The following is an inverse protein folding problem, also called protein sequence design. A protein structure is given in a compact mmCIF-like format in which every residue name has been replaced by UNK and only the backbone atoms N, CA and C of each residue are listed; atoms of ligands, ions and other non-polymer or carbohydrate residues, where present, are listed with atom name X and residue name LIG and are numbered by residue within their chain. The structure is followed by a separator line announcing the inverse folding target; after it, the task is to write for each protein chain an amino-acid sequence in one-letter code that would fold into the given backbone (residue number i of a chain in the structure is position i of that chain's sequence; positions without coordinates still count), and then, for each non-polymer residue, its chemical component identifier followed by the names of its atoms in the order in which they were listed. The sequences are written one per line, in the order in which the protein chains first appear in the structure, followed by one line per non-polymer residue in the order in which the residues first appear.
data_IF_413746118278
#
_entry.id   IF_413746118278
#
_cell.length_a   1.000
_cell.length_b   1.000
_cell.length_c   1.000
_cell.angle_alpha   90.00
_cell.angle_beta   90.00
_cell.angle_gamma   90.00
#
_symmetry.space_group_name_H-M   'P 1'
#
loop_
_entity.id
_entity.type
_entity.pdbx_description
1 polymer ?
#
# COMPACT_ATOMS: atom_id res chain seq x y z
N UNK A 1 -12.12 -23.14 1.07
CA UNK A 1 -10.97 -22.62 0.09
C UNK A 1 -9.73 -23.40 -0.11
N UNK A 2 -9.30 -23.34 -0.66
CA UNK A 2 -8.13 -24.05 -1.09
C UNK A 2 -7.18 -23.79 -2.36
N UNK A 3 -6.08 -23.84 -2.03
CA UNK A 3 -5.33 -23.22 -3.05
C UNK A 3 -3.61 -23.55 -3.21
N UNK A 4 -3.06 -23.44 -4.23
CA UNK A 4 -1.52 -23.66 -4.18
C UNK A 4 -0.91 -22.47 -4.54
N UNK A 5 0.28 -21.84 -4.01
CA UNK A 5 1.40 -20.69 -4.33
C UNK A 5 2.73 -21.24 -4.07
N UNK A 6 3.25 -20.50 -5.13
CA UNK A 6 5.23 -20.80 -4.49
C UNK A 6 5.21 -19.73 -3.28
N UNK A 7 6.09 -20.21 -2.31
CA UNK A 7 6.00 -19.67 -1.07
C UNK A 7 7.03 -18.11 -1.38
N UNK A 8 7.97 -17.77 -2.07
CA UNK A 8 8.46 -16.98 -2.09
C UNK A 8 7.43 -15.52 -2.85
N UNK A 9 6.59 -15.93 -3.29
CA UNK A 9 5.63 -15.15 -4.09
C UNK A 9 4.69 -14.28 -2.81
N UNK A 10 4.44 -15.48 -2.08
CA UNK A 10 3.58 -15.48 -0.95
C UNK A 10 3.79 -14.66 0.09
N UNK A 11 5.34 -14.98 0.40
CA UNK A 11 6.00 -14.11 1.04
C UNK A 11 6.33 -12.55 1.04
N UNK A 12 6.88 -12.51 -0.14
CA UNK A 12 6.66 -11.34 -0.91
C UNK A 12 5.45 -9.88 0.04
N UNK A 13 4.54 -10.70 -1.24
CA UNK A 13 2.83 -10.43 -0.97
C UNK A 13 2.55 -9.83 0.07
N UNK A 14 2.88 -11.15 0.98
CA UNK A 14 2.59 -11.03 2.77
C UNK A 14 3.16 -9.68 3.38
N UNK A 15 4.72 -9.24 2.95
CA UNK A 15 5.56 -8.70 3.41
C UNK A 15 5.15 -7.23 3.12
N UNK A 16 4.98 -7.14 1.54
CA UNK A 16 3.94 -6.15 1.41
C UNK A 16 2.76 -5.21 1.77
N UNK A 17 1.62 -6.28 1.72
CA UNK A 17 0.70 -5.78 2.52
C UNK A 17 -0.06 -5.75 3.74
N UNK A 18 1.16 -6.13 4.49
CA UNK A 18 1.37 -6.26 6.40
C UNK A 18 1.76 -5.26 6.39
N UNK A 19 2.55 -4.34 5.96
CA UNK A 19 2.45 -2.62 6.06
C UNK A 19 1.15 -1.89 5.87
N UNK A 20 0.66 -1.72 5.45
CA UNK A 20 -0.67 -1.35 6.04
C UNK A 20 -1.78 -1.92 7.09
N UNK A 21 -1.24 -2.85 7.72
CA UNK A 21 -2.10 -3.75 8.91
C UNK A 21 -1.03 -3.32 10.28
N UNK A 22 -2.01 -2.40 11.00
CA UNK A 22 -1.80 -1.77 11.58
C UNK A 22 -2.38 -2.74 13.30
N UNK A 23 -1.67 -3.34 14.30
CA UNK A 23 -1.87 -4.28 15.16
C UNK A 23 -2.20 -3.85 16.51
N UNK A 24 -2.14 -2.21 16.73
CA UNK A 24 -3.03 -1.37 17.47
C UNK A 24 -4.47 -0.51 16.89
N UNK A 25 -4.78 -1.30 15.88
CA UNK A 25 -6.16 -0.89 15.55
C UNK A 25 -7.34 -1.86 16.95
N UNK A 26 -8.38 -0.78 16.93
CA UNK A 26 -9.64 -1.27 17.94
C UNK A 26 -10.70 -2.14 16.88
N UNK A 27 -10.07 -2.43 15.32
CA UNK A 27 -11.16 -2.95 14.94
C UNK A 27 -10.43 -4.50 14.43
N UNK A 28 -10.66 -5.54 15.40
CA UNK A 28 -9.79 -6.76 15.32
C UNK A 28 -9.93 -7.33 13.55
N UNK A 29 -10.66 -7.21 12.81
CA UNK A 29 -10.46 -7.48 11.55
C UNK A 29 -9.62 -6.58 10.36
N UNK A 30 -9.40 -5.14 10.95
CA UNK A 30 -7.79 -5.06 10.40
C UNK A 30 -6.37 -5.16 11.29
N UNK A 31 -6.43 -6.30 12.02
CA UNK A 31 -5.32 -6.55 12.30
C UNK A 31 -4.57 -7.81 11.59
N UNK A 32 -5.88 -7.98 10.74
CA UNK A 32 -5.53 -9.14 9.74
C UNK A 32 -5.18 -8.84 7.73
N UNK A 33 -4.62 -9.92 7.46
CA UNK A 33 -4.88 -9.74 6.05
C UNK A 33 -6.47 -10.57 5.52
N UNK A 34 -6.46 -10.01 4.68
CA UNK A 34 -7.70 -10.43 4.18
C UNK A 34 -7.16 -11.43 2.52
N UNK A 35 -7.37 -12.36 2.41
CA UNK A 35 -7.40 -13.67 1.51
C UNK A 35 -8.68 -13.68 0.53
N UNK A 36 -8.47 -13.27 -0.63
CA UNK A 36 -9.45 -13.38 -1.67
C UNK A 36 -8.26 -14.46 -2.65
N UNK A 37 -9.28 -15.95 -3.02
CA UNK A 37 -9.06 -16.87 -3.81
C UNK A 37 -9.97 -17.27 -4.67
N UNK A 38 -9.76 -16.46 -6.09
CA UNK A 38 -10.62 -17.30 -7.00
C UNK A 38 -9.58 -17.29 -8.30
N UNK A 39 -10.11 -16.91 -9.60
CA UNK A 39 -8.85 -17.03 -10.43
C UNK A 39 -7.36 -16.65 -10.27
N UNK A 40 -7.25 -15.75 -9.49
CA UNK A 40 -5.78 -15.35 -9.03
C UNK A 40 -6.01 -15.28 -7.06
N UNK A 41 -4.88 -15.27 -6.54
CA UNK A 41 -4.81 -14.92 -4.66
C UNK A 41 -4.51 -13.20 -4.74
N UNK A 42 -6.06 -13.05 -4.54
CA UNK A 42 -5.45 -11.52 -4.10
C UNK A 42 -5.47 -11.33 -2.20
N UNK A 43 -4.42 -10.73 -1.81
CA UNK A 43 -3.88 -10.19 -0.61
C UNK A 43 -4.37 -8.81 -0.33
N UNK A 44 -4.94 -8.55 0.74
CA UNK A 44 -5.78 -7.04 1.36
C UNK A 44 -5.39 -6.51 2.48
N UNK A 45 -4.30 -5.92 3.10
CA UNK A 45 -4.54 -4.86 4.42
C UNK A 45 -4.53 -3.45 4.33
N UNK A 46 -5.17 -3.45 5.28
CA UNK A 46 -6.13 -2.12 5.71
C UNK A 46 -5.89 -1.37 6.70
N UNK A 47 -5.88 0.04 7.36
CA UNK A 47 -5.90 0.29 8.58
C UNK A 47 -6.96 1.60 8.62
N UNK A 48 -8.06 1.45 7.20
CA UNK A 48 -8.46 2.85 6.68
C UNK A 48 -7.88 4.01 5.56
N UNK A 49 -7.06 4.08 6.55
CA UNK A 49 -6.06 5.45 6.04
C UNK A 49 -5.20 4.92 4.84
N UNK A 50 -4.27 3.99 5.22
CA UNK A 50 -3.41 3.08 4.07
C UNK A 50 -4.11 1.76 3.62
N UNK A 51 -4.09 1.43 2.59
CA UNK A 51 -5.03 -0.10 2.47
C UNK A 51 -3.20 -0.14 0.96
N UNK A 52 -2.89 -1.84 0.89
CA UNK A 52 -2.33 -2.10 0.29
C UNK A 52 -2.89 -3.69 0.09
N UNK A 53 -2.85 -3.88 -1.78
CA UNK A 53 -3.70 -5.18 -2.32
C UNK A 53 -2.35 -5.50 -3.32
N UNK A 54 -1.98 -6.97 -3.35
CA UNK A 54 -0.87 -7.45 -3.61
C UNK A 54 -2.20 -8.97 -4.53
N UNK A 55 -1.47 -8.71 -5.99
CA UNK A 55 -2.43 -10.30 -6.69
C UNK A 55 -1.13 -10.83 -7.44
N UNK A 56 -1.19 -12.01 -6.85
CA UNK A 56 -0.43 -13.13 -7.46
C UNK A 56 -0.91 -14.42 -7.60
N UNK A 57 -0.34 -15.19 -8.60
CA UNK A 57 -0.52 -16.40 -9.32
C UNK A 57 -0.75 -17.29 -8.18
N UNK A 58 -1.43 -18.33 -8.84
CA UNK A 58 -1.76 -19.15 -7.61
C UNK A 58 -2.77 -20.42 -8.55
N UNK A 59 -3.04 -21.91 -8.45
CA UNK A 59 -3.74 -22.36 -8.36
C UNK A 59 -4.69 -22.63 -7.51
N UNK A 60 -5.81 -22.37 -7.84
CA UNK A 60 -6.84 -22.20 -6.58
C UNK A 60 -7.53 -23.18 -6.77
N UNK A 61 -8.32 -24.41 -6.19
CA UNK A 61 -9.19 -25.42 -6.20
C UNK A 61 -10.44 -24.97 -6.11
N UNK A 62 -10.51 -24.39 -4.78
CA UNK A 62 -11.51 -23.88 -4.25
C UNK A 62 -11.46 -22.22 -3.95
N UNK A 63 -12.83 -21.53 -4.39
CA UNK A 63 -12.47 -20.07 -4.32
C UNK A 63 -13.03 -19.77 -2.90
N UNK A 64 -12.83 -18.76 -2.29
CA UNK A 64 -12.51 -18.64 -0.74
C UNK A 64 -12.42 -16.95 -0.56
N UNK A 65 -12.74 -16.16 0.37
CA UNK A 65 -12.45 -15.20 1.09
C UNK A 65 -12.77 -15.46 2.81
N UNK A 66 -11.17 -14.90 3.60
CA UNK A 66 -10.85 -15.25 4.80
C UNK A 66 -10.07 -14.07 5.11
N UNK A 67 -9.92 -13.97 6.66
CA UNK A 67 -8.87 -12.52 7.36
C UNK A 67 -7.57 -13.66 8.21
N UNK A 68 -6.60 -13.95 8.14
CA UNK A 68 -5.62 -14.12 8.65
C UNK A 68 -5.05 -13.28 9.98
N UNK A 69 -4.67 -13.17 11.10
CA UNK A 69 -3.70 -12.65 11.81
C UNK A 69 -2.09 -12.21 10.65
N UNK A 70 -1.75 -10.81 10.38
CA UNK A 70 -1.03 -10.77 10.05
C UNK A 70 0.26 -10.96 10.39
N UNK A 71 0.67 -11.04 11.81
CA UNK A 71 1.50 -11.65 12.45
C UNK A 71 1.99 -12.67 11.82
N UNK A 72 0.80 -13.97 12.46
CA UNK A 72 1.05 -14.82 13.07
C UNK A 72 0.96 -15.59 11.75
N UNK A 73 0.34 -15.27 10.42
CA UNK A 73 0.44 -15.82 9.35
C UNK A 73 1.76 -15.98 8.41
N UNK A 74 2.67 -14.13 8.36
CA UNK A 74 3.52 -13.88 8.53
C UNK A 74 5.12 -14.92 8.51
N UNK A 75 5.44 -14.85 10.43
CA UNK A 75 5.77 -15.67 10.79
C UNK A 75 6.23 -17.20 10.34
N UNK A 76 5.15 -17.76 10.13
CA UNK A 76 4.83 -19.36 9.09
C UNK A 76 5.36 -19.04 8.06
N UNK A 77 5.06 -18.22 7.43
CA UNK A 77 5.08 -17.99 6.00
C UNK A 77 6.73 -18.46 5.70
N UNK A 78 7.54 -17.26 6.23
CA UNK A 78 8.58 -16.91 6.35
C UNK A 78 9.11 -18.31 6.95
N UNK A 79 9.38 -18.65 7.95
CA UNK A 79 9.76 -19.94 8.01
C UNK A 79 9.82 -21.48 7.88
N UNK A 80 8.68 -21.40 6.75
CA UNK A 80 8.43 -22.36 5.98
C UNK A 80 9.74 -22.98 4.80
N UNK A 81 10.16 -24.28 4.39
CA UNK A 81 11.18 -24.33 3.39
C UNK A 81 10.29 -23.89 2.30
N UNK A 82 11.48 -23.62 1.54
CA UNK A 82 11.19 -23.42 0.20
C UNK A 82 10.39 -24.35 -0.58
N UNK A 83 9.68 -24.00 -1.85
CA UNK A 83 8.46 -24.56 -2.70
C UNK A 83 7.28 -24.54 -2.62
N UNK A 84 6.53 -25.26 -3.11
CA UNK A 84 4.96 -24.58 -3.44
C UNK A 84 4.26 -25.26 -1.88
N UNK A 85 3.14 -23.78 -1.43
CA UNK A 85 2.34 -24.01 -0.30
C UNK A 85 1.24 -24.42 -0.63
N UNK A 86 0.64 -24.83 0.34
CA UNK A 86 -0.82 -25.57 -0.03
C UNK A 86 -1.99 -24.80 1.44
N UNK A 87 -2.51 -24.14 0.87
CA UNK A 87 -3.57 -23.32 1.70
C UNK A 87 -5.10 -24.15 1.44
N UNK A 88 -5.43 -24.62 2.91
CA UNK A 88 -6.87 -25.09 2.89
C UNK A 88 -7.50 -24.50 4.15
N UNK A 89 -8.61 -23.95 3.93
CA UNK A 89 -9.69 -24.35 5.16
C UNK A 89 -10.43 -25.13 5.86
N UNK A 90 -10.95 -25.69 6.87
CA UNK A 90 -11.78 -26.53 7.10
C UNK A 90 -13.35 -25.51 8.19
N UNK A 91 -13.94 -26.67 8.62
CA UNK A 91 -15.14 -26.80 9.01
C UNK A 91 -14.94 -26.16 10.13
N UNK A 92 -13.69 -25.40 10.70
CA UNK A 92 -13.52 -24.95 12.40
C UNK A 92 -12.90 -24.00 12.14
N UNK A 93 -13.22 -22.86 11.56
CA UNK A 93 -12.46 -21.54 11.39
C UNK A 93 -11.18 -21.81 11.46
N UNK A 94 -10.31 -23.09 10.84
CA UNK A 94 -9.13 -22.87 10.80
C UNK A 94 -8.64 -22.97 9.36
N UNK A 95 -7.16 -22.66 9.24
CA UNK A 95 -6.74 -22.28 7.92
C UNK A 95 -5.08 -23.16 8.28
N UNK A 96 -4.98 -25.14 7.19
CA UNK A 96 -3.99 -25.60 7.45
C UNK A 96 -3.55 -25.48 6.18
N UNK A 97 -2.21 -24.78 6.72
CA UNK A 97 -0.72 -24.69 5.63
C UNK A 97 0.31 -25.41 5.58
N UNK A 98 0.26 -25.74 4.71
CA UNK A 98 1.60 -27.19 4.42
C UNK A 98 2.29 -26.85 3.54
N UNK A 99 3.61 -27.29 3.58
CA UNK A 99 4.75 -26.96 2.49
C UNK A 99 5.90 -28.43 2.99
N UNK A 100 6.25 -29.28 2.16
CA UNK A 100 6.80 -30.27 2.12
C UNK A 100 5.96 -31.16 3.01
N UNK A 101 6.96 -31.70 4.08
CA UNK A 101 6.52 -32.65 5.61
C UNK A 101 6.33 -31.68 6.50
N UNK A 102 6.40 -30.19 6.52
CA UNK A 102 5.81 -28.96 7.11
C UNK A 102 4.42 -28.46 7.47
N UNK A 103 3.46 -28.59 8.69
CA UNK A 103 1.81 -28.48 8.69
C UNK A 103 1.92 -27.47 9.74
N UNK A 104 1.04 -26.52 9.63
CA UNK A 104 0.88 -25.55 10.35
C UNK A 104 -0.57 -25.37 10.46
N UNK A 105 -1.74 -25.11 11.79
CA UNK A 105 -3.41 -24.53 11.98
C UNK A 105 -2.97 -23.45 12.58
N UNK A 106 -3.66 -22.33 11.87
CA UNK A 106 -4.31 -21.47 12.52
C UNK A 106 -5.87 -20.71 12.78
N UNK A 107 -5.98 -20.21 13.16
CA UNK A 107 -7.55 -19.39 13.42
C UNK A 107 -7.58 -18.74 12.35
N UNK A 108 -9.02 -18.75 11.39
CA UNK A 108 -9.22 -17.49 10.54
C UNK A 108 -10.80 -16.73 10.84
N UNK A 109 -10.74 -15.30 10.34
CA UNK A 109 -12.01 -14.62 10.44
C UNK A 109 -12.62 -14.71 9.30
N UNK A 110 -13.97 -14.98 9.21
CA UNK A 110 -15.06 -14.57 8.01
C UNK A 110 -14.76 -13.10 7.71
N UNK A 111 -14.40 -12.89 6.34
CA UNK A 111 -14.45 -11.34 5.63
C UNK A 111 -15.60 -10.88 5.14
N UNK A 112 -16.51 -11.28 6.35
CA UNK A 112 -17.76 -10.12 6.40
C UNK A 112 -17.62 -9.18 6.93
N UNK A 113 -17.70 -8.17 6.29
CA UNK A 113 -17.64 -6.78 6.95
C UNK A 113 -15.97 -6.07 6.72
N UNK A 114 -15.00 -6.92 6.37
CA UNK A 114 -13.91 -6.46 6.10
C UNK A 114 -14.14 -4.80 5.01
N UNK A 115 -13.53 -3.97 5.12
CA UNK A 115 -13.83 -2.42 4.39
C UNK A 115 -13.39 -2.72 2.67
N UNK A 116 -14.33 -2.32 1.90
CA UNK A 116 -13.93 -2.63 0.50
C UNK A 116 -12.92 -1.72 -0.26
N UNK A 117 -11.86 -1.81 -0.35
CA UNK A 117 -10.76 -1.09 -0.83
C UNK A 117 -11.38 -0.56 -2.42
N UNK A 118 -11.90 0.39 -2.37
CA UNK A 118 -12.04 1.11 -3.89
C UNK A 118 -10.79 1.62 -4.31
N UNK A 119 -10.95 0.77 -5.94
CA UNK A 119 -9.45 1.41 -6.88
C UNK A 119 -9.86 2.60 -7.58
N UNK A 120 -9.19 3.53 -8.01
CA UNK A 120 -9.65 4.58 -8.28
C UNK A 120 -8.79 4.80 -9.83
N UNK A 121 -10.30 4.40 -10.67
CA UNK A 121 -10.07 4.10 -11.86
C UNK A 121 -10.56 4.97 -12.94
N UNK A 122 -10.87 6.17 -12.51
CA UNK A 122 -11.07 7.64 -13.06
C UNK A 122 -10.80 8.73 -11.82
N UNK A 123 -9.11 8.96 -12.21
CA UNK A 123 -9.06 10.10 -11.66
C UNK A 123 -7.50 11.03 -12.51
N UNK A 124 -7.37 12.05 -12.32
CA UNK A 124 -5.98 12.27 -12.88
C UNK A 124 -4.52 11.41 -12.77
N UNK A 125 -3.88 11.12 -13.59
CA UNK A 125 -3.40 9.49 -13.89
C UNK A 125 -1.79 10.26 -14.36
N UNK A 126 -0.78 10.10 -13.69
CA UNK A 126 0.63 10.47 -14.33
C UNK A 126 2.11 9.41 -14.36
N UNK A 127 2.85 8.62 -15.09
CA UNK A 127 3.28 7.86 -14.59
C UNK A 127 5.03 8.58 -14.75
N UNK A 128 5.80 7.26 -13.44
CA UNK A 128 6.54 7.65 -13.21
C UNK A 128 7.54 6.57 -12.82
N UNK A 129 9.08 6.50 -12.95
CA UNK A 129 9.51 5.59 -12.86
C UNK A 129 10.09 5.26 -11.17
N UNK A 130 9.90 3.79 -10.86
CA UNK A 130 9.84 3.40 -9.47
C UNK A 130 11.37 3.99 -8.62
N UNK A 131 12.65 3.97 -9.45
CA UNK A 131 13.81 4.70 -9.13
C UNK A 131 13.48 6.40 -9.11
N UNK A 132 13.61 6.69 -9.66
CA UNK A 132 12.81 8.42 -10.08
C UNK A 132 11.70 8.99 -8.79
N UNK A 133 10.46 7.87 -8.35
CA UNK A 133 9.80 8.13 -7.28
C UNK A 133 10.30 8.36 -5.74
N UNK A 134 11.05 7.04 -5.86
CA UNK A 134 11.66 6.61 -4.33
C UNK A 134 12.68 7.45 -4.07
N UNK A 135 13.60 7.86 -5.23
CA UNK A 135 14.55 9.10 -5.16
C UNK A 135 13.93 10.21 -4.67
N UNK A 136 12.68 10.96 -5.62
CA UNK A 136 12.41 12.13 -4.79
C UNK A 136 11.82 11.99 -3.65
N UNK A 137 11.24 11.10 -2.96
CA UNK A 137 10.52 10.77 -2.13
C UNK A 137 11.19 11.06 -0.48
N UNK A 138 12.72 10.11 -0.87
CA UNK A 138 13.79 9.72 -0.33
C UNK A 138 13.80 10.94 0.21
N UNK A 139 14.45 12.04 -0.86
CA UNK A 139 15.31 13.54 -0.74
C UNK A 139 14.21 14.77 -0.18
N UNK A 140 13.12 14.36 0.03
CA UNK A 140 12.20 15.01 0.84
C UNK A 140 12.01 15.04 2.11
N UNK A 141 11.30 13.40 2.28
CA UNK A 141 10.28 13.20 3.77
C UNK A 141 11.69 12.99 4.84
N UNK A 142 12.40 13.73 4.84
CA UNK A 142 12.91 13.79 6.50
C UNK A 142 12.56 15.29 6.73
N UNK A 143 12.08 16.28 6.07
CA UNK A 143 11.48 17.60 6.66
C UNK A 143 10.13 17.36 6.75
N UNK A 144 9.23 16.50 6.65
CA UNK A 144 8.10 16.56 7.34
C UNK A 144 7.69 16.78 9.01
N UNK A 145 6.84 17.78 9.14
CA UNK A 145 6.81 17.31 10.55
C UNK A 145 5.87 16.74 11.37
N UNK A 146 6.50 16.23 12.48
CA UNK A 146 6.27 14.95 13.10
C UNK A 146 5.10 15.91 14.64
N UNK A 147 4.32 16.93 14.15
CA UNK A 147 3.76 17.87 14.84
C UNK A 147 2.12 18.03 14.59
N UNK A 148 0.99 16.83 15.03
CA UNK A 148 -0.18 16.37 14.56
C UNK A 148 -1.31 17.83 14.76
N UNK A 149 -0.56 18.72 15.44
CA UNK A 149 -1.50 19.86 15.59
C UNK A 149 -1.39 20.94 14.00
N UNK A 150 -1.01 20.52 13.18
CA UNK A 150 -0.93 20.91 11.54
C UNK A 150 -0.81 19.97 10.81
N UNK A 151 -1.95 18.93 10.49
CA UNK A 151 -1.62 17.98 9.93
C UNK A 151 -0.91 17.88 8.29
N UNK A 152 -1.30 19.56 7.70
CA UNK A 152 -1.14 19.15 5.86
C UNK A 152 0.71 18.99 6.28
N UNK A 153 1.13 19.69 7.46
CA UNK A 153 2.68 19.37 7.49
C UNK A 153 3.40 18.13 7.93
N UNK A 154 2.49 17.15 8.13
CA UNK A 154 3.12 15.55 8.46
C UNK A 154 3.19 14.73 7.05
N UNK A 155 2.74 15.44 6.00
CA UNK A 155 3.09 15.08 4.61
C UNK A 155 3.87 15.82 3.82
N UNK A 156 3.94 14.96 2.29
CA UNK A 156 4.78 15.88 1.04
C UNK A 156 3.51 16.26 0.54
N UNK A 157 3.97 17.69 -0.65
CA UNK A 157 3.22 18.22 -1.55
C UNK A 157 3.77 18.17 -3.02
N UNK A 158 2.99 17.64 -3.58
CA UNK A 158 3.32 16.70 -4.97
C UNK A 158 2.08 17.74 -5.60
N UNK A 159 3.59 18.55 -6.79
CA UNK A 159 2.91 19.20 -7.87
C UNK A 159 3.51 18.82 -8.85
N UNK A 160 2.15 18.68 -9.95
CA UNK A 160 2.80 18.64 -11.72
C UNK A 160 2.51 19.90 -12.03
N UNK A 161 3.50 20.16 -12.66
CA UNK A 161 3.13 21.34 -13.66
C UNK A 161 4.49 20.95 -14.72
N UNK A 162 3.42 20.67 -16.43
CA UNK A 162 3.90 20.46 -17.35
C UNK A 162 4.36 18.99 -17.01
N UNK A 163 5.34 19.21 -17.71
CA UNK A 163 6.48 17.29 -17.21
C UNK A 163 7.60 17.36 -16.14
N UNK A 164 7.26 18.17 -15.05
CA UNK A 164 8.11 18.09 -14.03
C UNK A 164 7.09 17.78 -12.89
N UNK A 165 7.18 17.02 -11.69
CA UNK A 165 7.00 16.46 -10.81
C UNK A 165 7.97 17.27 -9.78
N UNK A 166 7.17 18.15 -9.14
CA UNK A 166 7.56 18.86 -7.78
C UNK A 166 7.23 17.96 -6.19
N UNK A 167 8.09 17.75 -5.45
CA UNK A 167 8.14 17.47 -4.13
C UNK A 167 8.45 18.14 -3.42
N UNK A 168 7.78 18.74 -1.99
CA UNK A 168 7.85 19.52 -1.13
C UNK A 168 7.94 19.02 0.37
N UNK A 169 8.28 18.91 1.59
CA UNK A 169 8.36 18.68 2.54
C UNK A 169 8.87 20.16 3.43
N UNK A 170 7.86 20.58 4.41
CA UNK A 170 8.21 21.47 5.81
C UNK A 170 7.69 21.24 6.48
N UNK A 171 8.58 21.35 7.93
CA UNK A 171 8.07 21.47 9.28
C UNK A 171 8.51 23.10 10.09
N UNK A 172 8.27 23.76 8.90
CA UNK A 172 8.31 24.96 9.94
C UNK A 172 9.86 25.60 10.13
N UNK A 173 10.48 25.12 10.00
CA UNK A 173 11.68 25.05 10.58
C UNK A 173 13.15 24.71 9.13
N UNK A 174 12.63 23.84 8.44
CA UNK A 174 13.62 23.59 7.54
C UNK A 174 12.73 23.26 6.12
N UNK A 175 12.99 23.21 5.10
CA UNK A 175 12.47 23.20 3.95
C UNK A 175 13.11 22.17 3.35
N UNK A 176 12.84 21.01 2.16
CA UNK A 176 12.93 19.99 1.23
C UNK A 176 12.16 20.16 -0.06
N UNK A 177 12.92 20.79 -0.76
CA UNK A 177 12.33 20.75 -1.95
C UNK A 177 13.44 19.83 -3.53
N UNK A 178 12.27 19.15 -4.11
CA UNK A 178 13.00 18.55 -5.17
C UNK A 178 12.16 18.33 -6.45
N UNK A 179 13.21 18.53 -7.64
CA UNK A 179 11.96 18.31 -8.82
C UNK A 179 12.70 16.99 -9.78
N UNK A 180 11.71 16.49 -10.35
CA UNK A 180 12.02 15.37 -11.32
C UNK A 180 10.90 15.83 -12.41
N UNK A 181 11.85 16.00 -13.61
CA UNK A 181 11.27 15.40 -15.22
C UNK A 181 10.39 13.69 -15.39
N UNK A 182 9.44 14.41 -15.27
CA UNK A 182 8.22 12.93 -15.57
C UNK A 182 7.90 13.11 -17.27
N UNK A 183 7.49 11.49 -17.76
CA UNK A 183 6.82 12.00 -19.15
C UNK A 183 5.92 12.69 -19.13
N UNK A 184 5.48 13.00 -20.35
CA UNK A 184 4.55 14.03 -20.36
C UNK A 184 3.34 13.54 -19.69
N UNK A 185 2.77 14.26 -19.05
CA UNK A 185 0.79 14.56 -18.51
C UNK A 185 -0.06 14.91 -18.92
N UNK A 186 -1.09 14.81 -19.02
CA UNK A 186 -2.26 15.31 -19.80
C UNK A 186 -2.41 16.44 -18.74
N UNK A 187 -2.24 17.12 -17.56
CA UNK A 187 -2.81 17.30 -16.60
C UNK A 187 -1.40 18.73 -16.00
N UNK A 188 -2.02 19.76 -15.79
CA UNK A 188 -1.20 20.89 -15.81
C UNK A 188 -1.93 21.23 -14.35
N UNK A 189 -1.23 21.60 -13.31
CA UNK A 189 -1.99 22.35 -11.96
C UNK A 189 -2.35 21.11 -11.24
N UNK A 190 -2.24 19.86 -11.40
CA UNK A 190 -2.15 18.68 -10.31
C UNK A 190 -1.75 19.11 -8.77
N UNK A 191 -2.37 19.86 -7.86
CA UNK A 191 -1.20 19.38 -6.50
C UNK A 191 -2.16 18.71 -5.77
N UNK A 192 -1.64 17.85 -4.32
CA UNK A 192 -2.22 17.06 -3.39
C UNK A 192 -0.65 16.84 -2.59
N UNK A 193 -1.73 16.62 -1.23
CA UNK A 193 -0.82 16.44 0.13
C UNK A 193 -0.65 14.61 0.58
N UNK A 194 0.02 13.78 0.35
CA UNK A 194 0.39 12.51 0.65
C UNK A 194 1.00 12.56 1.88
N UNK A 195 0.13 11.88 3.03
CA UNK A 195 1.24 11.32 4.55
C UNK A 195 1.98 10.92 4.32
N UNK A 196 2.78 11.31 5.15
CA UNK A 196 4.34 10.59 5.59
C UNK A 196 4.49 9.60 5.97
N UNK A 197 3.55 8.41 6.51
CA UNK A 197 3.42 7.33 6.62
C UNK A 197 3.32 6.61 5.61
N UNK A 198 2.23 7.26 4.50
CA UNK A 198 2.38 6.59 3.54
C UNK A 198 3.26 6.30 2.42
N UNK A 199 4.11 7.61 2.58
CA UNK A 199 4.96 7.61 1.86
C UNK A 199 6.49 6.94 2.38
N UNK A 200 6.24 6.81 3.67
CA UNK A 200 7.45 6.16 4.38
C UNK A 200 6.95 4.80 4.14
N UNK A 201 6.29 4.32 4.00
CA UNK A 201 5.81 2.54 3.83
C UNK A 201 5.87 2.29 1.96
N UNK A 202 5.66 3.10 1.52
CA UNK A 202 5.66 3.11 -0.49
C UNK A 202 7.01 3.11 -0.48
N UNK A 203 7.96 3.89 0.11
CA UNK A 203 9.63 4.17 -0.03
C UNK A 203 10.06 2.26 0.40
N UNK A 204 9.72 2.04 1.37
CA UNK A 204 10.31 0.08 1.64
C UNK A 204 9.74 -0.79 0.69
N UNK A 205 8.61 -0.13 -0.13
CA UNK A 205 8.63 -1.49 -1.36
C UNK A 205 8.75 -1.06 -3.05
N UNK A 206 8.92 0.30 -2.90
CA UNK A 206 9.56 1.06 -4.25
C UNK A 206 11.09 -0.01 -4.81
N UNK A 207 11.44 -0.68 -5.90
CA UNK A 207 12.22 -1.24 -6.02
C UNK A 207 13.30 0.18 -7.01
N UNK A 208 14.67 -0.06 -6.96
CA UNK A 208 15.16 0.90 -7.72
C UNK A 208 15.84 1.01 -8.90
N UNK A 209 15.14 0.17 -9.41
CA UNK A 209 14.62 0.09 -11.26
C UNK A 209 13.91 1.28 -11.97
N UNK A 210 13.95 0.49 -13.17
CA UNK A 210 12.63 1.51 -14.34
C UNK A 210 11.18 0.87 -14.49
N UNK A 211 11.02 0.31 -13.48
CA UNK A 211 9.30 0.20 -13.21
C UNK A 211 8.88 1.11 -13.17
N UNK A 212 8.03 0.94 -14.39
CA UNK A 212 7.24 2.15 -14.01
C UNK A 212 5.49 2.31 -12.92
N UNK A 213 5.74 2.97 -12.36
CA UNK A 213 4.70 3.40 -11.16
C UNK A 213 3.34 4.42 -11.59
N UNK A 214 2.14 3.85 -11.70
CA UNK A 214 0.76 4.88 -11.59
C UNK A 214 0.85 4.72 -11.14
N UNK A 215 0.55 6.68 -10.63
CA UNK A 215 -0.23 7.64 -9.90
C UNK A 215 -1.35 7.80 -10.27
N UNK A 216 -2.50 7.75 -9.59
CA UNK A 216 -3.64 8.41 -10.01
C UNK A 216 -4.22 8.99 -8.75
N UNK A 217 -4.54 10.43 -9.02
CA UNK A 217 -5.15 10.96 -7.99
C UNK A 217 -6.46 11.50 -7.80
N UNK A 218 -7.61 11.07 -7.35
CA UNK A 218 -9.07 11.60 -7.06
C UNK A 218 -9.29 12.05 -6.01
N UNK A 219 -10.01 13.05 -5.67
CA UNK A 219 -10.88 13.79 -4.52
C UNK A 219 -9.74 13.72 -3.18
N UNK A 220 -9.82 12.72 -2.19
CA UNK A 220 -8.87 12.94 -1.12
C UNK A 220 -8.15 11.77 -1.09
N UNK A 221 -7.85 10.93 -2.25
CA UNK A 221 -7.03 9.65 -2.38
C UNK A 221 -6.13 9.79 -3.34
N UNK A 222 -4.85 8.82 -3.21
CA UNK A 222 -3.89 8.93 -4.32
C UNK A 222 -3.62 7.56 -4.35
N UNK A 223 -3.96 6.83 -5.57
CA UNK A 223 -3.38 5.01 -5.86
C UNK A 223 -1.82 4.94 -6.45
N UNK A 224 -1.52 4.74 -5.91
CA UNK A 224 0.12 4.14 -6.85
C UNK A 224 0.10 2.32 -7.04
N UNK A 225 -0.10 2.40 -8.39
CA UNK A 225 0.13 0.95 -8.88
C UNK A 225 0.99 0.50 -9.64
N UNK A 226 1.87 -0.86 -9.13
CA UNK A 226 3.15 -1.09 -10.04
C UNK A 226 3.15 -2.71 -9.57
N UNK A 227 4.03 -3.46 -10.60
CA UNK A 227 3.87 -4.63 -10.58
C UNK A 227 2.45 -5.25 -10.32
N UNK A 228 2.41 -6.55 -8.84
CA UNK A 228 1.47 -6.48 -8.72
C UNK A 228 0.65 -6.02 -7.54
N UNK A 229 1.33 -5.21 -7.01
CA UNK A 229 1.16 -4.05 -5.95
C UNK A 229 0.31 -2.70 -6.25
N UNK A 230 -0.70 -2.91 -5.16
CA UNK A 230 -1.59 -1.56 -5.41
C UNK A 230 -1.68 -0.64 -3.99
N UNK A 231 -1.23 0.40 -3.57
CA UNK A 231 -1.52 1.06 -2.60
C UNK A 231 -2.54 2.19 -2.61
N UNK A 232 -2.90 2.33 -1.85
CA UNK A 232 -4.07 3.43 -2.32
C UNK A 232 -3.86 4.25 -0.22
N UNK A 233 -3.50 5.57 -0.74
CA UNK A 233 -4.03 6.13 0.29
C UNK A 233 -4.70 7.75 0.82
N UNK A 234 -5.31 7.55 1.88
CA UNK A 234 -6.18 9.11 2.51
C UNK A 234 -4.72 10.53 1.91
N UNK A 235 -5.35 11.11 1.48
CA UNK A 235 -4.99 12.19 1.12
C UNK A 235 -5.03 13.53 2.76
N UNK A 236 -3.77 14.51 3.01
CA UNK A 236 -4.66 15.00 3.88
C UNK A 236 -4.90 16.49 3.44
N UNK A 237 -6.42 16.79 4.24
CA UNK A 237 -7.31 17.84 3.33
C UNK A 237 -6.12 19.33 3.43
N UNK A 238 -6.26 20.09 2.24
CA UNK A 238 -5.78 21.35 2.00
C UNK A 238 -6.92 22.12 2.58
N UNK A 239 -7.16 22.68 4.22
CA UNK A 239 -7.59 23.94 4.43
C UNK A 239 -7.76 24.91 3.80
N UNK A 240 -8.21 25.22 2.71
CA UNK A 240 -8.03 26.47 1.70
C UNK A 240 -8.50 27.25 2.88
N UNK A 241 -7.78 28.51 3.12
CA UNK A 241 -7.84 29.67 3.57
C UNK A 241 -7.99 30.55 2.85
N UNK A 242 -8.97 31.62 2.61
CA UNK A 242 -9.22 32.43 1.66
C UNK A 242 -8.62 32.01 -0.03
N UNK A 243 -8.63 30.89 -0.57
CA UNK A 243 -8.46 30.58 -1.86
C UNK A 243 -6.63 30.77 -1.95
N UNK A 244 -5.91 30.77 -1.15
CA UNK A 244 -4.38 30.75 -0.90
C UNK A 244 -3.93 29.62 -0.46
N UNK A 245 -3.04 28.54 -1.09
CA UNK A 245 -2.45 27.34 -0.40
C UNK A 245 -1.08 27.90 0.75
N UNK A 246 -1.82 27.29 2.06
CA UNK A 246 -0.79 27.65 3.09
C UNK A 246 0.49 27.10 3.29
N UNK A 247 0.79 26.28 2.01
CA UNK A 247 2.24 25.72 1.96
C UNK A 247 3.23 26.91 1.51
N UNK A 248 2.73 28.22 0.98
CA UNK A 248 3.97 29.15 0.62
C UNK A 248 3.66 29.94 1.26
N UNK A 249 3.08 30.99 2.42
CA UNK A 249 2.53 32.13 2.75
C UNK A 249 3.78 32.05 4.62
#
# INVERSE_FOLDING_TARGET
MKFVCDKSKLNEAISVVSKAVNNSCAIDILKGIKIDADDKLKMTGSDLDLSVESIIDAHVEESGSIIVDARIFSDIVRKLPDGDITIETDDQNEIKISCASTKFNILYLSSDGYPEIKKIDDGDSFKIYSSDLKNIIKSTIFAISNNESRPILTGSKFEINKSTLRVVSIDGYRLALRDQIIPETPYDGLSFVVPGRALNELLKILKDDSTIVTVTVRENSVMFAFDSFVIISRLLELYRYGGESVYYN
#
